data_IF_809090830884
#
_entry.id   IF_809090830884
#
_cell.length_a   1.000
_cell.length_b   1.000
_cell.length_c   1.000
_cell.angle_alpha   90.00
_cell.angle_beta   90.00
_cell.angle_gamma   90.00
#
_symmetry.space_group_name_H-M   'P 1'
#
loop_
_entity.id
_entity.type
_entity.pdbx_description
1 polymer ?
#
# COMPACT_ATOMS: atom_id res chain seq x y z
N UNK A 1 -45.89 33.76 -27.69
CA UNK A 1 -45.27 32.63 -27.72
C UNK A 1 -44.28 31.95 -28.83
N UNK A 2 -43.12 32.20 -28.66
CA UNK A 2 -42.36 32.06 -29.78
C UNK A 2 -41.32 30.90 -28.88
N UNK A 3 -41.43 30.07 -29.92
CA UNK A 3 -40.13 28.78 -29.22
C UNK A 3 -39.14 28.78 -29.88
N UNK A 4 -37.99 29.32 -29.30
CA UNK A 4 -36.66 28.91 -29.76
C UNK A 4 -35.84 27.47 -29.08
N UNK A 5 -35.81 26.92 -30.24
CA UNK A 5 -35.23 25.67 -30.25
C UNK A 5 -33.34 25.85 -30.40
N UNK A 6 -32.67 25.83 -29.17
CA UNK A 6 -31.66 25.85 -29.14
C UNK A 6 -30.91 24.22 -29.66
N UNK A 7 -30.18 24.80 -30.66
CA UNK A 7 -29.43 23.52 -31.35
C UNK A 7 -27.83 23.09 -29.71
N UNK A 8 -28.15 22.62 -29.50
CA UNK A 8 -26.65 21.85 -28.68
C UNK A 8 -25.93 21.39 -30.11
N UNK A 9 -25.01 21.95 -29.97
CA UNK A 9 -23.62 21.17 -31.13
C UNK A 9 -22.90 19.97 -30.26
N UNK A 10 -23.12 19.36 -30.54
CA UNK A 10 -22.19 17.69 -29.98
C UNK A 10 -20.63 18.24 -30.11
N UNK A 11 -20.19 18.17 -28.93
CA UNK A 11 -18.84 18.17 -29.34
C UNK A 11 -18.41 17.10 -29.54
N UNK A 12 -17.58 16.89 -30.40
CA UNK A 12 -17.04 15.84 -31.06
C UNK A 12 -16.13 15.03 -29.94
N UNK A 13 -16.02 13.94 -28.91
CA UNK A 13 -15.82 13.03 -28.04
C UNK A 13 -14.47 12.50 -29.15
N UNK A 14 -13.26 13.07 -28.31
CA UNK A 14 -12.14 12.51 -29.50
C UNK A 14 -11.97 10.85 -29.55
N UNK A 15 -12.09 10.03 -30.53
CA UNK A 15 -11.79 8.82 -30.53
C UNK A 15 -10.84 8.37 -30.50
N UNK A 16 -10.86 7.64 -29.39
CA UNK A 16 -9.49 6.93 -28.25
C UNK A 16 -9.24 5.62 -29.43
N UNK A 17 -7.85 5.36 -29.93
CA UNK A 17 -7.54 4.10 -30.79
C UNK A 17 -7.93 3.02 -29.51
N UNK A 18 -8.51 2.16 -30.62
CA UNK A 18 -8.87 0.59 -30.10
C UNK A 18 -7.65 -0.40 -30.06
N UNK A 19 -6.38 -0.04 -30.85
CA UNK A 19 -5.38 -1.04 -30.17
C UNK A 19 -4.59 -1.08 -28.96
N UNK A 20 -5.34 -2.05 -28.42
CA UNK A 20 -4.20 -2.37 -26.82
C UNK A 20 -2.88 -3.42 -27.21
N UNK A 21 -2.05 -2.35 -27.63
CA UNK A 21 -0.93 -2.77 -27.49
C UNK A 21 -0.18 -2.58 -25.92
N UNK A 22 0.13 -4.47 -25.40
CA UNK A 22 0.33 -4.29 -23.86
C UNK A 22 1.59 -2.88 -23.74
N UNK A 23 1.26 -2.42 -22.67
CA UNK A 23 2.51 -1.28 -22.14
C UNK A 23 3.35 -2.69 -21.64
N UNK A 24 4.71 -2.59 -22.52
CA UNK A 24 5.97 -2.89 -21.99
C UNK A 24 5.78 -2.23 -20.50
N UNK A 25 6.64 -3.19 -19.74
CA UNK A 25 7.47 -3.24 -18.54
C UNK A 25 8.53 -2.07 -18.63
N UNK A 26 9.50 -1.61 -19.73
CA UNK A 26 10.04 -0.92 -20.13
C UNK A 26 9.47 0.82 -19.78
N UNK A 27 8.28 0.87 -20.87
CA UNK A 27 7.60 1.70 -20.92
C UNK A 27 7.09 2.77 -19.46
N UNK A 28 6.84 1.32 -19.04
CA UNK A 28 6.18 1.61 -17.31
C UNK A 28 7.33 2.03 -16.03
N UNK A 29 8.69 1.99 -16.60
CA UNK A 29 9.79 2.02 -15.47
C UNK A 29 10.49 3.43 -15.60
N UNK A 30 10.21 3.61 -17.31
CA UNK A 30 9.93 5.34 -17.89
C UNK A 30 9.17 6.30 -16.78
N UNK A 31 7.91 5.93 -17.05
CA UNK A 31 7.04 7.04 -16.43
C UNK A 31 7.25 6.65 -15.02
N UNK A 32 7.33 5.95 -14.44
CA UNK A 32 7.47 5.84 -12.77
C UNK A 32 9.15 6.49 -12.46
N UNK A 33 9.85 6.55 -13.00
CA UNK A 33 11.10 7.46 -12.82
C UNK A 33 10.87 9.08 -12.62
N UNK A 34 10.20 9.51 -11.64
CA UNK A 34 10.15 10.83 -11.20
C UNK A 34 10.59 11.10 -10.00
N UNK A 35 11.75 12.37 -10.10
CA UNK A 35 12.65 12.95 -9.00
C UNK A 35 11.78 13.03 -7.82
N UNK A 36 10.46 13.13 -7.40
CA UNK A 36 9.62 13.26 -6.41
C UNK A 36 9.92 11.59 -5.54
N UNK A 37 9.57 10.55 -6.64
CA UNK A 37 9.44 9.39 -6.06
C UNK A 37 11.06 8.83 -4.97
N UNK A 38 11.98 9.58 -5.78
CA UNK A 38 13.81 9.14 -5.21
C UNK A 38 13.21 9.87 -3.63
N UNK A 39 12.41 11.06 -3.32
CA UNK A 39 13.02 12.03 -2.57
C UNK A 39 11.86 10.72 -1.13
N UNK A 40 10.50 10.67 -1.84
CA UNK A 40 9.42 9.58 -0.94
C UNK A 40 10.34 8.09 -0.57
N UNK A 41 11.15 7.94 -1.11
CA UNK A 41 11.88 6.52 -1.00
C UNK A 41 13.10 6.96 -0.38
N UNK A 42 13.74 8.41 -0.58
CA UNK A 42 14.58 8.34 0.60
C UNK A 42 14.18 8.65 2.09
N UNK A 43 12.81 9.21 2.41
CA UNK A 43 12.83 9.67 3.39
C UNK A 43 11.97 8.36 4.14
N UNK A 44 11.08 7.28 3.47
CA UNK A 44 10.38 6.32 3.84
C UNK A 44 12.04 5.34 4.61
N UNK A 45 13.06 5.59 3.62
CA UNK A 45 14.40 4.83 4.20
C UNK A 45 14.90 5.52 5.04
N UNK A 46 15.23 6.71 5.67
CA UNK A 46 15.45 7.59 6.39
C UNK A 46 14.73 7.61 7.95
N UNK A 47 13.24 6.80 7.92
CA UNK A 47 12.49 6.73 9.29
C UNK A 47 13.12 5.24 9.33
N UNK A 48 13.98 4.38 8.42
CA UNK A 48 14.09 3.02 8.64
C UNK A 48 15.84 3.40 10.01
N UNK A 49 15.31 2.58 11.24
CA UNK A 49 16.65 2.64 11.52
C UNK A 49 17.97 2.24 10.96
N UNK A 50 18.96 3.37 10.72
CA UNK A 50 19.82 2.98 9.79
C UNK A 50 21.32 1.69 10.17
N UNK A 51 20.87 1.82 11.68
CA UNK A 51 22.60 0.76 12.34
C UNK A 51 21.48 0.26 13.71
N UNK A 52 20.70 -0.61 13.12
CA UNK A 52 20.55 -1.22 14.02
C UNK A 52 19.90 -3.10 13.55
N UNK A 53 21.04 -3.78 13.33
CA UNK A 53 21.12 -5.56 12.65
C UNK A 53 20.26 -6.24 14.06
N UNK A 54 19.93 -6.09 15.08
CA UNK A 54 18.95 -6.15 16.02
C UNK A 54 17.85 -5.49 16.09
N UNK A 55 17.06 -4.69 15.33
CA UNK A 55 15.89 -4.32 16.31
C UNK A 55 14.88 -4.92 16.86
N UNK A 56 14.58 -4.74 18.46
CA UNK A 56 14.28 -5.66 19.05
C UNK A 56 13.27 -6.67 18.73
N UNK A 57 13.68 -7.70 18.27
CA UNK A 57 12.71 -8.79 18.39
C UNK A 57 12.36 -9.21 19.54
N UNK A 58 11.27 -8.61 20.16
CA UNK A 58 10.64 -8.85 20.99
C UNK A 58 9.60 -10.18 21.09
N UNK A 59 10.28 -11.52 21.19
CA UNK A 59 9.30 -12.71 21.33
C UNK A 59 9.19 -12.77 22.62
N UNK A 60 7.86 -12.74 23.48
CA UNK A 60 7.61 -13.23 24.84
C UNK A 60 7.53 -14.29 24.60
N UNK A 61 8.09 -14.73 26.19
CA UNK A 61 8.70 -16.19 26.08
C UNK A 61 7.43 -17.30 26.08
N UNK A 62 7.46 -18.79 25.77
CA UNK A 62 6.36 -19.13 24.81
C UNK A 62 5.48 -18.56 24.15
N UNK A 63 5.14 -17.24 23.55
CA UNK A 63 4.02 -16.42 23.01
C UNK A 63 3.86 -16.85 21.12
N UNK A 64 5.42 -17.90 20.67
CA UNK A 64 5.62 -17.89 19.01
C UNK A 64 5.26 -16.65 18.55
N UNK A 65 6.00 -16.85 17.00
CA UNK A 65 6.43 -15.86 16.35
C UNK A 65 5.07 -15.12 15.58
N UNK A 66 4.97 -13.50 15.80
CA UNK A 66 3.63 -13.16 15.57
C UNK A 66 4.40 -12.53 14.11
N UNK A 67 3.89 -12.93 13.04
CA UNK A 67 4.54 -12.46 11.35
C UNK A 67 3.31 -11.61 10.97
N UNK A 68 3.65 -10.21 10.68
CA UNK A 68 2.28 -9.79 10.13
C UNK A 68 2.86 -9.00 8.40
N UNK A 69 2.07 -8.95 7.51
CA UNK A 69 2.50 -8.54 5.99
C UNK A 69 1.57 -7.09 6.28
N UNK A 70 2.30 -5.91 6.23
CA UNK A 70 1.80 -4.70 6.16
C UNK A 70 2.15 -4.03 4.48
N UNK A 71 0.44 -4.12 3.42
CA UNK A 71 0.11 -3.31 2.91
C UNK A 71 -0.75 -2.61 2.70
N UNK A 72 -0.33 -1.26 1.71
CA UNK A 72 -1.59 -0.69 1.18
C UNK A 72 -3.24 -1.46 1.19
N UNK A 73 -4.09 -1.18 1.38
CA UNK A 73 -5.30 -1.50 0.54
C UNK A 73 -5.03 -1.91 -0.97
N UNK A 74 -5.08 -2.79 -1.66
CA UNK A 74 -5.39 -3.18 -2.93
C UNK A 74 -5.43 -4.21 -3.69
N UNK A 75 -5.89 -4.66 -5.23
CA UNK A 75 -5.40 -5.58 -5.38
C UNK A 75 -4.07 -6.24 -5.06
N UNK A 76 -2.88 -5.79 -5.99
CA UNK A 76 -1.48 -5.70 -5.61
C UNK A 76 -1.21 -6.56 -4.85
N UNK A 77 -1.36 -5.57 -3.40
CA UNK A 77 -0.90 -6.03 -2.43
C UNK A 77 -1.60 -7.12 -1.89
N UNK A 78 -2.78 -7.27 -2.41
CA UNK A 78 -3.75 -8.19 -1.99
C UNK A 78 -2.86 -9.88 -2.82
N UNK A 79 -2.27 -9.59 -3.64
CA UNK A 79 -1.77 -10.30 -4.06
C UNK A 79 -0.51 -10.66 -3.73
N UNK A 80 0.39 -10.35 -3.27
CA UNK A 80 1.24 -10.12 -2.52
C UNK A 80 1.47 -10.92 -1.24
N UNK A 81 -0.45 -10.90 -0.53
CA UNK A 81 -0.33 -11.25 0.90
C UNK A 81 -0.31 -13.09 0.95
N UNK A 82 -1.24 -13.38 -0.14
CA UNK A 82 -1.38 -14.76 -0.53
C UNK A 82 -0.29 -15.44 -1.19
N UNK A 83 0.75 -15.11 -1.57
CA UNK A 83 2.23 -14.89 -2.19
C UNK A 83 2.96 -15.25 -0.86
N UNK A 84 2.80 -14.87 -0.08
CA UNK A 84 3.80 -14.94 1.19
C UNK A 84 3.19 -15.99 2.18
N UNK A 85 1.84 -15.95 2.21
CA UNK A 85 1.14 -17.12 3.17
C UNK A 85 1.51 -18.24 2.39
N UNK A 86 1.68 -18.28 1.25
CA UNK A 86 2.04 -19.88 0.54
C UNK A 86 3.12 -20.04 0.57
N UNK A 87 4.20 -19.50 0.33
CA UNK A 87 5.44 -19.52 1.00
C UNK A 87 5.70 -19.89 2.50
N UNK A 88 4.88 -19.50 3.39
CA UNK A 88 5.08 -20.09 4.79
C UNK A 88 4.30 -21.21 4.50
N UNK A 89 2.94 -21.78 4.43
CA UNK A 89 2.55 -22.96 4.27
C UNK A 89 2.99 -23.83 4.01
N UNK A 90 3.70 -23.65 2.86
CA UNK A 90 4.48 -24.85 1.76
C UNK A 90 5.59 -25.09 3.05
N UNK A 91 6.34 -24.35 3.77
CA UNK A 91 7.55 -24.46 4.99
C UNK A 91 7.11 -24.90 6.41
N UNK A 92 5.35 -25.49 6.48
CA UNK A 92 4.62 -25.96 7.08
C UNK A 92 4.58 -25.14 8.41
N UNK A 93 4.70 -23.27 8.31
CA UNK A 93 4.45 -22.73 9.26
C UNK A 93 5.05 -23.20 10.72
N UNK A 94 6.10 -23.38 10.18
CA UNK A 94 7.63 -23.12 11.44
C UNK A 94 8.71 -22.48 10.93
N UNK A 95 9.37 -22.05 12.03
CA UNK A 95 10.87 -21.50 11.54
C UNK A 95 11.52 -22.72 12.01
N UNK A 96 12.84 -22.80 11.41
CA UNK A 96 14.00 -23.62 11.58
C UNK A 96 14.31 -23.95 13.24
N UNK A 97 14.04 -23.08 14.35
CA UNK A 97 13.97 -23.30 15.37
C UNK A 97 13.04 -24.26 16.28
N UNK A 98 11.74 -24.56 15.59
CA UNK A 98 10.30 -25.05 15.82
C UNK A 98 9.61 -23.79 16.31
N UNK A 99 9.90 -22.90 16.37
CA UNK A 99 8.70 -21.80 16.74
C UNK A 99 7.30 -21.82 15.76
N UNK A 100 6.22 -22.11 15.87
CA UNK A 100 5.22 -21.56 15.21
C UNK A 100 5.06 -20.13 14.67
N UNK A 101 5.07 -19.94 13.62
CA UNK A 101 4.00 -19.00 12.76
C UNK A 101 2.53 -17.94 13.02
N UNK A 102 2.53 -17.20 13.89
CA UNK A 102 0.94 -16.74 13.23
C UNK A 102 1.11 -15.97 12.18
N UNK A 103 0.79 -15.40 11.61
CA UNK A 103 0.58 -14.69 10.30
C UNK A 103 -0.77 -13.94 9.98
N UNK A 104 -0.91 -12.98 9.96
CA UNK A 104 -1.61 -11.43 10.14
C UNK A 104 -1.75 -10.73 8.79
N UNK A 105 -2.01 -11.20 7.95
CA UNK A 105 -2.16 -10.47 6.58
C UNK A 105 -3.03 -9.30 7.06
N UNK A 106 -2.68 -7.72 6.62
CA UNK A 106 -3.64 -6.53 7.25
C UNK A 106 -3.01 -5.13 6.45
N UNK A 107 -3.47 -4.52 6.23
CA UNK A 107 -4.17 -3.29 6.22
C UNK A 107 -3.94 -2.13 7.49
N UNK A 108 -4.90 -3.11 8.38
CA UNK A 108 -4.91 -1.51 9.34
C UNK A 108 -3.27 -1.79 10.15
N UNK A 109 -3.23 -0.57 10.61
CA UNK A 109 -2.08 0.26 11.34
C UNK A 109 -2.46 0.11 12.79
N UNK A 110 -0.88 -0.14 13.91
CA UNK A 110 -1.26 -0.51 15.04
C UNK A 110 -1.67 1.03 15.78
N UNK A 111 -2.48 1.03 16.78
CA UNK A 111 -2.93 2.64 17.49
C UNK A 111 -1.69 3.30 17.64
N UNK A 112 -1.70 4.55 17.88
CA UNK A 112 -0.85 5.40 18.45
C UNK A 112 -0.27 5.19 19.43
N UNK A 113 0.86 5.49 19.77
CA UNK A 113 1.84 4.88 20.79
C UNK A 113 2.38 4.04 21.16
N UNK A 114 2.43 3.38 20.63
CA UNK A 114 2.22 1.86 20.50
C UNK A 114 3.65 1.13 19.89
N UNK A 115 4.79 1.30 20.68
CA UNK A 115 5.92 0.97 19.20
C UNK A 115 6.53 -0.23 20.23
N UNK A 116 5.57 -0.63 21.38
CA UNK A 116 5.96 -2.50 21.92
C UNK A 116 4.37 -3.42 22.05
N UNK A 117 3.45 -2.36 21.52
CA UNK A 117 2.06 -2.85 21.79
C UNK A 117 1.40 -4.01 20.51
N UNK A 118 2.25 -3.56 19.89
CA UNK A 118 1.30 -4.46 18.93
C UNK A 118 1.47 -5.96 18.44
N UNK A 119 2.29 -6.26 19.65
CA UNK A 119 2.15 -8.14 19.30
C UNK A 119 3.36 -8.45 18.23
N UNK A 120 3.57 -7.72 16.95
CA UNK A 120 4.22 -8.25 16.29
C UNK A 120 5.55 -8.42 16.24
N UNK A 121 6.23 -9.56 15.95
CA UNK A 121 7.62 -10.21 16.58
C UNK A 121 8.66 -9.68 14.67
N UNK A 122 7.78 -9.90 13.84
CA UNK A 122 8.35 -9.41 12.54
C UNK A 122 7.35 -8.88 11.32
N UNK A 123 7.80 -7.90 10.93
CA UNK A 123 6.63 -7.24 10.17
C UNK A 123 7.20 -7.46 8.52
N UNK A 124 6.52 -7.91 7.30
CA UNK A 124 6.86 -7.92 6.11
C UNK A 124 6.24 -6.60 5.28
N UNK A 125 6.74 -5.63 4.86
CA UNK A 125 6.24 -4.58 4.63
C UNK A 125 6.21 -4.16 2.62
N UNK A 126 5.54 -4.08 1.93
CA UNK A 126 5.22 -3.96 0.42
C UNK A 126 4.94 -2.49 0.22
N UNK A 127 6.04 -2.04 -0.79
CA UNK A 127 5.76 -0.45 -1.31
C UNK A 127 5.80 -0.65 -2.49
N UNK A 128 4.05 -0.24 -2.80
CA UNK A 128 4.46 0.24 -4.05
C UNK A 128 5.06 0.83 -4.79
N UNK A 129 5.84 0.71 -5.55
CA UNK A 129 6.78 1.83 -5.90
C UNK A 129 6.94 1.93 -7.56
N UNK A 130 6.04 3.29 -7.76
CA UNK A 130 6.28 4.75 -7.36
C UNK A 130 5.62 4.30 -6.36
N UNK A 131 4.88 5.68 -5.81
CA UNK A 131 3.89 5.54 -4.51
C UNK A 131 2.79 5.64 -5.11
N UNK A 132 2.52 6.12 -6.33
CA UNK A 132 1.19 6.61 -7.26
C UNK A 132 0.43 5.09 -7.28
N UNK A 133 1.35 4.22 -7.50
CA UNK A 133 0.94 2.95 -7.77
C UNK A 133 -0.35 2.34 -6.84
N UNK A 134 0.12 2.56 -5.52
CA UNK A 134 -0.15 2.18 -4.66
C UNK A 134 -1.43 2.97 -3.95
N UNK A 135 -1.66 4.42 -4.76
CA UNK A 135 -2.77 5.32 -4.42
C UNK A 135 -4.15 4.83 -5.85
N UNK A 136 -3.56 4.34 -6.74
CA UNK A 136 -4.34 3.66 -7.89
C UNK A 136 -4.40 2.26 -7.74
N UNK A 137 -3.88 1.53 -7.28
CA UNK A 137 -4.09 0.35 -6.60
C UNK A 137 -5.63 0.12 -5.45
N UNK A 138 -4.98 1.48 -4.73
CA UNK A 138 -6.01 1.68 -3.59
C UNK A 138 -7.47 1.90 -3.74
N UNK A 139 -7.36 2.78 -4.87
CA UNK A 139 -8.82 3.19 -5.16
C UNK A 139 -9.42 2.34 -6.57
N UNK A 140 -8.47 1.13 -6.76
CA UNK A 140 -9.38 0.45 -8.04
C UNK A 140 -10.20 -0.05 -7.26
N UNK A 141 -9.65 -0.67 -5.74
CA UNK A 141 -10.56 -1.53 -4.90
C UNK A 141 -12.03 -0.89 -4.78
N UNK A 142 -11.92 0.14 -4.79
CA UNK A 142 -13.18 0.91 -5.29
C UNK A 142 -14.25 1.63 -6.22
N UNK A 143 -12.72 1.84 -7.28
CA UNK A 143 -13.26 1.83 -8.61
C UNK A 143 -12.85 0.33 -9.88
N UNK A 144 -13.82 -0.26 -9.70
CA UNK A 144 -13.16 -1.82 -10.16
C UNK A 144 -12.81 -1.45 -11.45
N UNK A 145 -13.03 -0.99 -12.56
CA UNK A 145 -13.01 -0.28 -13.85
C UNK A 145 -12.31 0.85 -13.92
N UNK A 146 -11.32 0.50 -14.42
CA UNK A 146 -10.30 1.77 -15.14
C UNK A 146 -11.51 3.01 -15.54
N UNK A 147 -11.25 3.96 -14.37
CA UNK A 147 -11.95 5.22 -14.74
C UNK A 147 -10.72 6.61 -14.28
N UNK A 148 -11.22 7.94 -14.89
CA UNK A 148 -10.19 8.60 -14.23
C UNK A 148 -11.18 8.68 -12.81
N UNK A 149 -10.30 8.77 -11.68
CA UNK A 149 -10.89 9.09 -10.37
C UNK A 149 -10.78 10.43 -10.19
N UNK A 150 -11.79 11.24 -9.68
CA UNK A 150 -12.12 12.65 -9.22
C UNK A 150 -10.37 12.95 -8.41
N UNK A 151 -9.64 13.94 -9.32
CA UNK A 151 -8.74 14.41 -8.44
C UNK A 151 -8.20 14.32 -6.96
N UNK A 152 -9.42 14.85 -6.30
CA UNK A 152 -9.94 15.26 -4.77
C UNK A 152 -9.24 13.88 -4.03
N UNK A 153 -9.85 12.41 -4.92
CA UNK A 153 -9.83 11.51 -4.68
C UNK A 153 -8.04 10.32 -4.84
N UNK A 154 -7.74 10.70 -5.71
CA UNK A 154 -6.40 10.59 -6.34
C UNK A 154 -5.49 11.57 -5.16
N UNK A 155 -5.63 12.83 -5.04
CA UNK A 155 -4.22 13.41 -4.19
C UNK A 155 -4.82 12.73 -2.67
N UNK A 156 -5.78 12.64 -2.76
CA UNK A 156 -5.99 11.91 -0.90
C UNK A 156 -5.99 10.57 -0.75
N UNK A 157 -6.18 9.43 -1.80
CA UNK A 157 -5.56 8.51 -1.84
C UNK A 157 -4.15 8.02 -1.84
N UNK A 158 -3.20 9.42 -2.92
CA UNK A 158 -2.06 9.80 -2.04
C UNK A 158 -1.41 9.96 -1.14
N UNK A 159 -2.29 10.59 -0.10
CA UNK A 159 -1.62 11.18 0.90
C UNK A 159 -1.83 9.79 1.68
N UNK A 160 -3.08 9.02 2.15
CA UNK A 160 -2.82 8.07 2.69
C UNK A 160 -2.32 6.86 2.65
N UNK A 161 -1.56 6.84 1.49
CA UNK A 161 -0.58 5.67 1.29
C UNK A 161 0.83 6.58 1.48
N UNK A 162 1.17 7.77 1.34
CA UNK A 162 2.02 8.77 2.14
C UNK A 162 2.51 8.09 3.89
N UNK A 163 1.37 8.57 4.03
CA UNK A 163 1.25 8.21 5.85
C UNK A 163 1.10 7.14 6.24
N UNK A 164 0.66 5.84 5.55
CA UNK A 164 0.82 4.41 5.54
C UNK A 164 1.94 4.08 5.55
N UNK A 165 2.90 4.65 5.00
CA UNK A 165 4.26 4.10 4.97
C UNK A 165 4.76 4.59 6.29
N UNK A 166 4.65 5.94 6.72
CA UNK A 166 5.37 6.72 7.82
C UNK A 166 4.79 5.84 8.64
N UNK A 167 3.35 5.71 9.28
CA UNK A 167 2.95 5.22 10.27
C UNK A 167 3.66 3.83 10.89
N UNK A 168 3.72 2.87 9.55
CA UNK A 168 4.86 1.44 9.25
C UNK A 168 5.89 2.10 9.58
N UNK A 169 6.80 2.93 9.20
CA UNK A 169 8.13 3.04 9.91
C UNK A 169 8.16 3.11 11.49
N UNK A 170 7.48 4.00 11.82
CA UNK A 170 7.22 4.30 13.30
C UNK A 170 7.26 2.91 14.14
N UNK A 171 6.46 2.23 13.65
CA UNK A 171 5.82 0.77 14.18
C UNK A 171 7.15 0.08 14.24
N UNK A 172 7.95 -0.19 13.20
CA UNK A 172 8.91 -1.08 12.71
C UNK A 172 10.12 -0.41 13.26
N UNK A 173 10.16 1.21 13.94
CA UNK A 173 11.02 1.10 14.71
C UNK A 173 11.44 0.09 15.97
N UNK A 174 10.78 -0.76 16.18
CA UNK A 174 11.27 -1.66 17.09
C UNK A 174 10.95 -3.51 17.10
N UNK A 175 10.58 -3.37 15.79
CA UNK A 175 10.18 -4.73 14.95
C UNK A 175 11.30 -4.86 13.68
N UNK A 176 11.56 -6.34 13.57
CA UNK A 176 12.46 -7.05 12.32
C UNK A 176 11.29 -6.43 11.46
N UNK A 177 11.89 -5.64 10.41
CA UNK A 177 11.44 -5.34 8.98
C UNK A 177 12.02 -5.63 7.75
N UNK A 178 11.34 -6.61 6.91
CA UNK A 178 11.56 -6.74 5.57
C UNK A 178 10.57 -5.75 5.08
N UNK A 179 11.27 -5.19 3.54
CA UNK A 179 10.96 -4.11 2.68
C UNK A 179 10.63 -4.90 1.53
N UNK A 180 10.04 -4.85 0.65
CA UNK A 180 9.64 -5.51 -0.77
C UNK A 180 8.93 -4.42 -1.14
N UNK A 181 10.00 -4.32 -2.33
CA UNK A 181 9.01 -3.29 -3.42
C UNK A 181 8.57 -4.13 -4.50
N UNK A 182 7.73 -3.12 -5.25
CA UNK A 182 6.85 -3.92 -6.85
C UNK A 182 8.26 -4.02 -7.21
N UNK A 183 8.89 -2.57 -7.62
CA UNK A 183 10.16 -2.90 -8.63
C UNK A 183 10.99 -3.90 -8.30
N UNK A 184 11.60 -4.12 -7.51
CA UNK A 184 12.31 -5.63 -6.62
C UNK A 184 11.58 -6.54 -7.02
N UNK A 185 10.35 -6.65 -6.92
CA UNK A 185 9.45 -8.30 -7.39
C UNK A 185 9.84 -8.19 -9.06
N UNK A 186 9.42 -7.51 -9.52
CA UNK A 186 9.01 -7.37 -11.03
C UNK A 186 10.42 -8.04 -11.41
N UNK A 187 11.80 -6.97 -10.57
CA UNK A 187 13.37 -7.27 -11.56
C UNK A 187 13.80 -8.48 -11.31
N UNK A 188 13.68 -8.83 -10.08
CA UNK A 188 14.25 -9.87 -9.55
C UNK A 188 13.95 -11.56 -9.29
N UNK A 189 12.52 -11.45 -9.82
CA UNK A 189 11.35 -12.70 -9.96
C UNK A 189 11.05 -13.36 -8.65
N UNK A 190 10.28 -14.20 -9.04
CA UNK A 190 9.16 -14.67 -7.86
C UNK A 190 9.77 -15.68 -6.74
N UNK A 191 10.95 -16.06 -7.32
CA UNK A 191 12.04 -17.40 -6.68
C UNK A 191 12.59 -16.59 -5.84
N UNK A 192 13.56 -15.91 -5.63
CA UNK A 192 14.41 -14.78 -5.46
C UNK A 192 13.41 -13.99 -4.47
N UNK A 193 12.46 -13.36 -4.47
CA UNK A 193 11.35 -13.29 -3.00
C UNK A 193 11.10 -14.19 -2.29
N UNK A 194 10.69 -15.53 -2.88
CA UNK A 194 10.51 -16.58 -1.85
C UNK A 194 11.97 -16.52 -1.36
N UNK A 195 13.02 -16.80 -1.32
CA UNK A 195 13.99 -16.96 -0.77
C UNK A 195 14.55 -15.86 -0.01
N UNK A 196 14.14 -14.41 -0.11
CA UNK A 196 14.56 -13.30 0.63
C UNK A 196 12.94 -13.59 1.91
N UNK A 197 11.90 -13.91 1.67
CA UNK A 197 10.82 -13.75 2.28
C UNK A 197 11.51 -15.44 3.54
N UNK A 198 11.56 -16.49 3.22
CA UNK A 198 12.26 -18.05 3.80
C UNK A 198 12.98 -17.28 4.80
N UNK A 199 14.14 -16.64 4.10
CA UNK A 199 15.52 -16.62 4.59
C UNK A 199 15.10 -15.25 6.02
N UNK A 200 14.49 -14.26 5.76
CA UNK A 200 13.82 -13.27 7.17
C UNK A 200 13.12 -13.67 7.98
N UNK A 201 12.60 -15.10 7.46
CA UNK A 201 11.34 -15.36 8.47
C UNK A 201 11.95 -16.80 9.55
N UNK A 202 13.57 -17.06 8.77
CA UNK A 202 13.69 -18.31 9.33
C UNK A 202 13.19 -19.83 9.05
N UNK A 203 12.60 -19.82 7.53
CA UNK A 203 11.56 -21.00 7.32
C UNK A 203 12.66 -22.36 6.87
N UNK A 204 12.00 -23.79 7.42
CA UNK A 204 12.69 -24.68 6.98
C UNK A 204 11.44 -25.16 6.02
N UNK A 205 12.85 -25.82 4.82
CA UNK A 205 11.74 -26.84 4.32
C UNK A 205 11.70 -27.95 4.86
N UNK A 206 10.42 -28.78 4.79
CA UNK A 206 9.94 -30.17 5.00
C UNK A 206 10.77 -30.92 3.79
N UNK A 207 11.33 -32.23 4.51
CA UNK A 207 11.84 -32.95 3.33
C UNK A 207 10.41 -33.95 2.93
N UNK A 208 10.42 -33.34 1.38
CA UNK A 208 8.85 -33.89 0.99
C UNK A 208 8.37 -33.35 -0.18
N UNK A 209 7.92 -31.68 0.34
CA UNK A 209 6.98 -31.11 -0.09
C UNK A 209 7.82 -30.17 -1.30
N UNK A 210 7.83 -30.64 -2.45
CA UNK A 210 8.56 -29.41 -3.47
C UNK A 210 7.71 -28.49 -3.73
N UNK A 211 8.55 -27.51 -3.26
CA UNK A 211 8.03 -25.97 -3.67
C UNK A 211 7.85 -25.90 -4.63
N UNK A 212 8.52 -26.04 -5.29
CA UNK A 212 8.65 -26.32 -7.13
C UNK A 212 7.45 -26.43 -7.96
N UNK A 213 6.90 -27.43 -7.55
CA UNK A 213 5.44 -28.23 -7.62
C UNK A 213 4.62 -27.13 -7.47
N UNK A 214 3.79 -26.66 -6.19
CA UNK A 214 3.01 -26.18 -5.84
C UNK A 214 3.19 -24.42 -6.61
N UNK A 215 4.77 -23.85 -6.65
CA UNK A 215 5.11 -22.63 -6.96
C UNK A 215 4.61 -22.51 -7.88
N UNK A 216 4.80 -23.83 -9.07
CA UNK A 216 4.56 -23.92 -10.34
C UNK A 216 2.97 -23.90 -10.88
N UNK A 217 2.19 -24.32 -9.99
CA UNK A 217 0.90 -24.25 -10.18
C UNK A 217 0.70 -22.88 -9.71
N UNK A 218 1.04 -22.19 -8.98
CA UNK A 218 0.97 -20.05 -8.45
C UNK A 218 1.30 -19.91 -9.52
N UNK A 219 2.21 -20.15 -10.62
CA UNK A 219 2.78 -19.22 -11.48
C UNK A 219 1.69 -19.48 -12.60
N UNK A 220 1.21 -19.99 -13.52
CA UNK A 220 0.26 -20.14 -14.09
C UNK A 220 -0.88 -19.66 -14.20
N UNK A 221 -1.66 -19.49 -12.94
CA UNK A 221 -3.01 -18.78 -13.02
C UNK A 221 -3.40 -17.57 -12.43
N UNK A 222 -1.61 -17.06 -11.66
CA UNK A 222 -1.21 -15.79 -10.90
C UNK A 222 -1.09 -14.84 -12.03
N UNK A 223 0.08 -15.62 -13.14
CA UNK A 223 0.53 -14.49 -14.25
C UNK A 223 -0.26 -13.37 -14.76
N UNK A 224 -1.32 -14.83 -15.09
CA UNK A 224 -2.78 -14.02 -15.56
C UNK A 224 -3.37 -12.83 -15.03
N UNK A 225 -3.70 -13.19 -13.36
CA UNK A 225 -3.91 -12.04 -12.66
C UNK A 225 -3.21 -11.25 -12.16
N UNK A 226 -2.28 -11.27 -12.40
CA UNK A 226 -1.00 -9.99 -11.43
C UNK A 226 -0.72 -9.21 -13.13
N UNK A 227 -1.36 -9.99 -14.55
CA UNK A 227 -0.84 -9.28 -15.27
C UNK A 227 -2.47 -8.12 -15.82
N UNK A 228 -3.47 -8.86 -15.55
CA UNK A 228 -4.90 -8.15 -15.60
C UNK A 228 -4.88 -7.10 -14.09
N UNK A 229 -4.58 -7.35 -12.91
CA UNK A 229 -4.28 -6.09 -11.77
C UNK A 229 -3.71 -5.10 -12.47
N UNK A 230 -2.03 -5.35 -12.91
CA UNK A 230 -1.48 -4.69 -13.14
C UNK A 230 -1.98 -3.94 -14.18
N UNK A 231 -1.89 -4.27 -15.36
CA UNK A 231 -2.99 -3.17 -16.91
C UNK A 231 -3.78 -2.24 -16.38
N UNK A 232 -4.38 -2.99 -15.42
CA UNK A 232 -6.02 -2.16 -14.81
C UNK A 232 -5.07 -0.98 -13.79
N UNK A 233 -4.25 -1.30 -13.17
CA UNK A 233 -3.57 -0.13 -12.37
C UNK A 233 -2.52 0.86 -13.48
N UNK A 234 -2.38 -0.14 -14.79
CA UNK A 234 -1.44 0.77 -15.64
C UNK A 234 -2.54 1.85 -16.65
N UNK A 235 -3.55 1.26 -16.72
CA UNK A 235 -4.53 1.83 -17.81
C UNK A 235 -5.17 3.24 -16.59
N UNK A 236 -5.24 2.89 -15.34
CA UNK A 236 -5.67 4.26 -14.38
C UNK A 236 -4.48 5.23 -14.72
N UNK A 237 -3.26 4.60 -14.04
CA UNK A 237 -1.99 6.04 -14.57
C UNK A 237 -2.07 6.60 -15.32
N UNK A 238 -2.04 6.22 -16.79
CA UNK A 238 -1.97 6.69 -17.90
C UNK A 238 -3.23 7.29 -17.90
N UNK A 239 -4.73 7.11 -17.59
CA UNK A 239 -5.44 8.00 -17.70
C UNK A 239 -5.23 9.00 -16.95
N UNK A 240 -4.92 9.04 -15.67
CA UNK A 240 -4.09 10.30 -15.29
C UNK A 240 -3.17 11.35 -15.56
N UNK A 241 -2.30 10.33 -16.55
CA UNK A 241 -1.36 11.10 -16.84
C UNK A 241 -1.51 11.68 -18.47
N UNK A 242 -2.04 11.13 -19.03
CA UNK A 242 -2.95 11.74 -20.20
C UNK A 242 -3.41 12.71 -20.37
N UNK A 243 -4.09 13.51 -19.14
CA UNK A 243 -5.10 14.33 -18.48
C UNK A 243 -3.84 15.84 -19.12
N UNK A 244 -4.18 16.71 -19.97
CA UNK A 244 -3.51 17.57 -20.30
C UNK A 244 -3.08 18.17 -19.50
N UNK A 245 -3.80 18.62 -18.33
CA UNK A 245 -3.43 19.35 -17.24
C UNK A 245 -3.46 18.77 -15.98
N UNK A 246 -3.26 17.39 -15.90
CA UNK A 246 -2.57 16.88 -14.86
C UNK A 246 -0.61 15.80 -14.86
N UNK A 247 -0.36 16.92 -15.03
CA UNK A 247 1.10 16.11 -14.54
C UNK A 247 1.33 15.02 -13.53
N UNK A 248 1.06 13.77 -13.84
CA UNK A 248 1.88 12.84 -12.68
C UNK A 248 2.74 13.65 -11.50
N UNK A 249 3.69 14.03 -12.24
CA UNK A 249 4.69 14.79 -11.35
C UNK A 249 4.62 15.75 -10.33
N UNK A 250 3.47 16.60 -10.86
CA UNK A 250 2.71 17.65 -10.65
C UNK A 250 2.54 17.06 -9.29
N UNK A 251 1.25 16.34 -9.28
CA UNK A 251 0.53 15.77 -8.61
C UNK A 251 1.14 14.89 -7.14
N UNK A 252 1.90 14.22 -7.74
CA UNK A 252 3.09 13.84 -6.32
C UNK A 252 3.33 14.61 -5.63
N UNK A 253 4.01 15.44 -6.47
CA UNK A 253 5.43 16.42 -5.61
C UNK A 253 4.27 17.54 -4.82
N UNK A 254 3.40 18.07 -5.30
CA UNK A 254 2.34 19.35 -4.90
C UNK A 254 1.74 18.57 -3.27
N UNK A 255 1.17 17.09 -3.58
CA UNK A 255 0.86 15.90 -2.07
C UNK A 255 2.03 15.78 -1.30
N UNK A 256 3.23 15.57 -1.81
CA UNK A 256 4.81 15.15 -0.67
C UNK A 256 4.68 16.77 -0.36
N UNK A 257 4.67 17.82 -0.84
CA UNK A 257 5.14 18.85 -0.66
C UNK A 257 4.21 19.47 0.65
N UNK A 258 3.11 19.65 0.53
CA UNK A 258 2.21 19.87 1.47
C UNK A 258 2.51 18.96 2.61
N UNK A 259 2.02 17.50 2.64
CA UNK A 259 2.47 16.45 3.65
C UNK A 259 3.58 17.18 4.31
N UNK A 260 4.70 16.91 3.66
CA UNK A 260 6.24 17.31 4.29
C UNK A 260 5.47 18.75 5.15
N UNK A 261 5.53 19.66 4.57
CA UNK A 261 5.25 21.27 5.55
C UNK A 261 4.24 20.89 6.52
N UNK A 262 2.86 20.18 6.72
CA UNK A 262 1.78 19.65 7.70
C UNK A 262 2.64 18.99 8.21
N UNK A 263 3.48 17.83 8.50
CA UNK A 263 4.63 17.15 9.12
C UNK A 263 5.53 17.39 10.10
N UNK A 264 5.98 18.47 9.35
CA UNK A 264 7.32 19.43 9.33
C UNK A 264 8.05 18.13 8.85
N UNK A 265 8.38 17.46 7.91
CA UNK A 265 9.40 16.86 7.47
C UNK A 265 9.05 15.73 8.00
N UNK A 266 8.18 14.75 8.31
CA UNK A 266 7.42 13.91 8.84
C UNK A 266 8.42 13.58 10.11
N UNK A 267 8.33 14.53 10.50
CA UNK A 267 9.00 14.27 11.96
C UNK A 267 8.14 14.91 13.08
N UNK A 268 7.06 15.52 13.18
CA UNK A 268 5.98 15.66 13.63
C UNK A 268 4.98 14.81 14.25
N UNK A 269 4.91 14.22 15.39
CA UNK A 269 4.08 12.81 15.39
C UNK A 269 3.54 13.30 16.52
N UNK A 270 2.26 12.35 17.19
CA UNK A 270 0.85 12.29 15.45
C UNK A 270 1.18 13.63 14.87
N UNK A 271 1.17 13.48 13.63
CA UNK A 271 1.43 15.11 12.51
C UNK A 271 -0.36 14.89 12.41
N UNK A 272 -0.28 16.08 12.06
CA UNK A 272 -1.97 16.97 11.41
C UNK A 272 -2.26 16.66 10.33
N UNK A 273 -1.50 16.38 9.40
CA UNK A 273 -1.90 15.97 8.11
C UNK A 273 -2.40 14.16 8.14
N UNK A 274 -2.58 13.75 9.20
CA UNK A 274 -3.11 12.54 9.55
C UNK A 274 -4.71 12.87 9.68
N UNK A 275 -5.04 13.89 10.02
CA UNK A 275 -6.24 14.47 10.91
C UNK A 275 -7.10 15.03 9.44
N UNK A 276 -6.40 15.06 8.47
CA UNK A 276 -7.08 15.62 6.88
C UNK A 276 -7.02 14.93 6.00
N UNK A 277 -8.43 14.43 5.72
CA UNK A 277 -8.60 13.62 5.20
C UNK A 277 -8.97 13.56 3.51
N UNK A 278 -9.67 14.89 3.70
CA UNK A 278 -9.88 15.53 2.61
C UNK A 278 -9.80 16.52 1.22
N UNK A 279 -9.02 16.42 0.50
CA UNK A 279 -8.90 17.82 -0.76
C UNK A 279 -9.52 18.70 -0.11
N UNK A 280 -11.39 18.93 0.33
CA UNK A 280 -12.13 20.22 -0.11
C UNK A 280 -11.35 21.26 0.55
N UNK A 281 -11.38 22.33 -0.04
CA UNK A 281 -10.71 23.63 1.02
C UNK A 281 -11.58 23.87 1.73
N UNK A 282 -12.62 24.32 1.83
CA UNK A 282 -13.97 24.78 2.36
C UNK A 282 -14.55 23.37 3.35
N UNK A 283 -14.16 22.08 3.12
CA UNK A 283 -14.16 21.17 4.13
C UNK A 283 -13.18 19.82 4.11
N UNK A 284 -11.89 20.02 4.68
CA UNK A 284 -11.07 19.07 4.39
C UNK A 284 -11.10 18.33 5.23
N UNK A 285 -12.24 17.85 6.17
CA UNK A 285 -12.61 16.74 6.91
C UNK A 285 -13.94 15.70 5.90
N UNK A 286 -14.63 16.12 5.07
CA UNK A 286 -15.10 15.56 4.31
C UNK A 286 -14.88 15.16 3.76
N UNK A 287 -15.26 13.71 3.87
CA UNK A 287 -14.98 12.27 2.82
C UNK A 287 -15.02 12.03 1.70
N UNK A 288 -15.02 11.59 0.94
CA UNK A 288 -15.69 10.85 -0.63
C UNK A 288 -15.59 9.29 0.32
N UNK A 289 -16.94 8.70 -0.55
CA UNK A 289 -16.95 6.98 -0.13
C UNK A 289 -15.50 6.50 -0.18
N UNK A 290 -15.14 6.82 -1.35
CA UNK A 290 -13.72 5.87 -1.66
C UNK A 290 -12.92 6.41 -0.69
N UNK A 291 -12.19 7.79 -0.48
CA UNK A 291 -11.54 7.81 0.37
C UNK A 291 -11.83 7.04 2.38
N UNK A 292 -13.41 7.36 2.25
CA UNK A 292 -13.42 7.12 3.76
C UNK A 292 -13.22 5.71 3.58
N UNK A 293 -13.51 4.93 2.80
CA UNK A 293 -13.15 3.36 2.33
C UNK A 293 -11.99 2.79 2.72
N UNK A 294 -10.88 3.06 2.51
CA UNK A 294 -9.46 3.86 2.37
C UNK A 294 -8.87 4.22 3.83
N UNK A 295 -9.13 5.11 4.10
CA UNK A 295 -8.93 5.43 5.49
C UNK A 295 -9.60 4.13 6.15
N UNK A 296 -10.59 3.39 6.46
CA UNK A 296 -11.01 2.80 7.29
C UNK A 296 -10.20 1.44 7.25
N UNK A 297 -9.61 1.05 6.00
CA UNK A 297 -8.81 0.14 5.62
C UNK A 297 -7.57 -0.08 6.29
N UNK A 298 -6.86 1.40 6.30
CA UNK A 298 -5.42 2.05 6.88
C UNK A 298 -5.40 1.77 8.44
N UNK A 299 -6.53 2.49 8.92
CA UNK A 299 -7.02 2.63 10.30
C UNK A 299 -6.70 1.43 11.04
N UNK A 300 -6.21 1.92 12.82
CA UNK A 300 -6.20 0.44 13.46
C UNK A 300 -7.35 -0.06 13.45
N UNK A 301 -7.80 -1.16 13.84
CA UNK A 301 -8.87 -2.18 14.38
C UNK A 301 -8.92 -2.37 15.56
N UNK A 302 -9.81 -1.29 16.02
CA UNK A 302 -9.64 -1.46 17.41
C UNK A 302 -11.24 -1.74 18.11
N UNK A 303 -11.44 -3.34 16.94
CA UNK A 303 -12.63 -4.62 17.82
C UNK A 303 -11.63 -5.88 17.34
N UNK A 304 -10.48 -5.83 17.19
CA UNK A 304 -9.20 -7.18 17.45
C UNK A 304 -8.95 -7.08 18.79
N UNK A 305 -9.25 -8.14 19.25
CA UNK A 305 -8.97 -8.29 20.45
C UNK A 305 -7.68 -8.42 20.95
N UNK A 306 -6.50 -7.80 20.00
CA UNK A 306 -5.52 -7.79 20.27
C UNK A 306 -4.69 -6.30 20.38
N UNK A 307 -6.13 -5.35 19.98
CA UNK A 307 -5.74 -4.30 19.70
C UNK A 307 -6.44 -3.20 20.66
N UNK A 308 -5.55 -2.62 21.40
CA UNK A 308 -6.60 -1.42 22.78
C UNK A 308 -6.40 -0.53 21.97
N UNK A 309 -7.65 0.53 21.09
CA UNK A 309 -8.01 1.41 20.73
C UNK A 309 -7.76 2.26 21.96
N UNK A 310 -6.87 2.86 22.84
CA UNK A 310 -7.29 4.55 23.51
C UNK A 310 -7.65 5.54 23.13
N UNK A 311 -6.50 5.43 21.93
CA UNK A 311 -6.60 6.94 21.85
C UNK A 311 -7.94 7.33 21.18
N UNK A 312 -8.77 8.46 21.30
CA UNK A 312 -10.32 9.00 20.88
C UNK A 312 -9.61 8.66 19.34
N UNK A 313 -9.00 9.37 18.53
CA UNK A 313 -8.61 9.13 17.34
C UNK A 313 -8.83 8.09 16.42
N UNK A 314 -7.89 6.90 16.98
CA UNK A 314 -7.83 5.58 16.41
C UNK A 314 -8.91 5.14 16.49
N UNK A 315 -10.20 5.22 17.55
CA UNK A 315 -11.47 4.98 17.12
C UNK A 315 -12.17 5.90 16.32
N UNK A 316 -12.67 6.79 15.92
CA UNK A 316 -12.83 7.52 14.97
C UNK A 316 -12.51 6.95 13.39
N UNK A 317 -10.95 6.80 13.55
CA UNK A 317 -10.36 6.16 12.53
C UNK A 317 -10.98 5.05 12.15
N UNK A 318 -10.88 4.17 12.56
CA UNK A 318 -11.26 2.97 12.40
C UNK A 318 -12.75 2.43 12.38
N UNK A 319 -14.09 3.98 12.25
CA UNK A 319 -14.92 3.81 11.60
C UNK A 319 -14.80 4.55 10.27
N UNK A 320 -13.90 4.99 9.88
CA UNK A 320 -14.03 5.98 8.56
C UNK A 320 -14.43 7.60 8.72
N UNK A 321 -13.96 8.20 9.76
CA UNK A 321 -14.42 9.27 10.03
C UNK A 321 -13.55 10.02 10.16
N UNK A 322 -13.78 11.12 9.46
CA UNK A 322 -12.87 12.28 8.91
C UNK A 322 -12.67 12.89 10.41
N UNK A 323 -13.59 13.16 11.14
CA UNK A 323 -13.63 14.12 12.16
C UNK A 323 -13.74 13.18 13.51
N UNK A 324 -13.31 13.16 14.68
CA UNK A 324 -13.34 13.28 16.15
C UNK A 324 -14.53 13.65 16.70
N UNK A 325 -15.28 13.82 16.72
CA UNK A 325 -16.49 14.10 17.56
C UNK A 325 -16.35 13.73 18.79
#
# INVERSE_FOLDING_TARGET
MQNTSTEHSDEDIPNVPEEEEAVSLEKINRLLHVSGDALVAKTIKKCIPQENSKCKTFVPENSGQRITLLAPPGSLTDFFSKLVEKTIQAAGSKTKDGVSIEWLPTSHMAPYGYGKTHGWTKIIRVVPEPIMLGAADSLLAHYPEPSIPPLDDLKASLRQTIRYHCRLNHIAAHTSLLTLSWNEISEVGLKELIEKVESFLNLEHGEGNSLDTELNSLTSEREKNVSDVSNKIFKMVNLVDGIDFMSYSSITNDVIKDEMQLSKDLTAWPCQSFWTVGEDETDRLKLSPAISDIAKAISPDCESEMNDCFVKRDKCEAKGDGECK
#
